data_IF_796701903077
#
_entry.id   IF_796701903077
#
_cell.length_a   1.000
_cell.length_b   1.000
_cell.length_c   1.000
_cell.angle_alpha   90.00
_cell.angle_beta   90.00
_cell.angle_gamma   90.00
#
_symmetry.space_group_name_H-M   'P 1'
#
loop_
_entity.id
_entity.type
_entity.pdbx_description
1 polymer ?
#
# COMPACT_ATOMS: atom_id res chain seq x y z
N UNK A 1 -43.61 -3.83 12.68
CA UNK A 1 -43.38 -2.13 12.24
C UNK A 1 -42.06 -1.86 12.65
N UNK A 2 -42.35 -2.01 14.36
CA UNK A 2 -40.79 -1.64 15.29
C UNK A 2 -39.95 -2.05 14.27
N UNK A 3 -39.87 -3.65 14.38
CA UNK A 3 -38.79 -4.63 13.89
C UNK A 3 -37.93 -3.98 12.58
N UNK A 4 -38.87 -3.32 11.79
CA UNK A 4 -38.32 -2.90 10.27
C UNK A 4 -38.25 -1.39 10.27
N UNK A 5 -38.15 -0.61 11.23
CA UNK A 5 -37.41 0.42 11.48
C UNK A 5 -36.22 -0.05 12.14
N UNK A 6 -36.14 -0.67 13.06
CA UNK A 6 -34.54 -1.07 13.43
C UNK A 6 -33.74 -1.87 12.61
N UNK A 7 -34.09 -2.78 11.73
CA UNK A 7 -33.39 -2.78 10.49
C UNK A 7 -32.91 -1.81 10.07
N UNK A 8 -33.81 -0.73 9.27
CA UNK A 8 -33.88 0.05 8.76
C UNK A 8 -32.72 1.29 8.96
N UNK A 9 -32.95 1.43 10.69
CA UNK A 9 -32.26 2.51 11.12
C UNK A 9 -30.20 1.94 11.61
N UNK A 10 -30.67 0.67 11.91
CA UNK A 10 -28.94 -0.06 11.77
C UNK A 10 -28.33 -0.04 10.44
N UNK A 11 -29.23 -0.38 9.34
CA UNK A 11 -28.58 -0.08 8.03
C UNK A 11 -28.47 1.31 8.17
N UNK A 12 -28.89 2.47 8.07
CA UNK A 12 -28.58 3.62 7.67
C UNK A 12 -27.29 3.88 8.80
N UNK A 13 -27.75 3.36 9.58
CA UNK A 13 -26.59 3.96 10.65
C UNK A 13 -24.99 3.45 10.38
N UNK A 14 -24.83 1.95 10.33
CA UNK A 14 -23.92 1.38 9.87
C UNK A 14 -23.40 2.21 8.51
N UNK A 15 -24.31 2.67 7.04
CA UNK A 15 -23.72 3.68 6.37
C UNK A 15 -23.32 4.91 6.30
N UNK A 16 -23.73 5.45 7.66
CA UNK A 16 -23.16 6.50 9.01
C UNK A 16 -21.93 6.66 8.72
N UNK A 17 -21.37 5.42 9.57
CA UNK A 17 -20.29 5.24 10.58
C UNK A 17 -19.49 4.52 9.37
N UNK A 18 -20.16 4.34 8.13
CA UNK A 18 -18.82 3.79 7.16
C UNK A 18 -18.57 4.99 6.45
N UNK A 19 -19.77 5.78 6.23
CA UNK A 19 -18.83 7.41 5.88
C UNK A 19 -18.04 7.86 6.57
N UNK A 20 -18.09 8.10 7.94
CA UNK A 20 -17.35 8.52 9.01
C UNK A 20 -15.79 8.08 8.63
N UNK A 21 -15.48 6.51 8.61
CA UNK A 21 -14.30 5.84 8.45
C UNK A 21 -13.71 6.35 6.79
N UNK A 22 -14.79 6.50 5.86
CA UNK A 22 -14.25 6.75 4.74
C UNK A 22 -13.48 8.17 4.66
N UNK A 23 -14.41 9.47 5.66
CA UNK A 23 -13.59 10.38 5.67
C UNK A 23 -12.63 10.41 6.13
N UNK A 24 -12.41 9.39 7.11
CA UNK A 24 -10.95 9.56 7.83
C UNK A 24 -9.95 8.87 6.73
N UNK A 25 -10.00 7.60 6.36
CA UNK A 25 -8.97 7.29 4.97
C UNK A 25 -9.19 7.96 4.12
N UNK A 26 -9.80 9.46 3.61
CA UNK A 26 -9.47 10.13 2.48
C UNK A 26 -8.63 11.35 3.33
N UNK A 27 -8.39 11.75 4.49
CA UNK A 27 -7.88 12.41 4.94
C UNK A 27 -6.55 12.05 4.86
N UNK A 28 -6.30 10.78 5.52
CA UNK A 28 -5.21 9.60 5.53
C UNK A 28 -4.32 9.74 3.96
N UNK A 29 -5.02 9.58 2.69
CA UNK A 29 -4.64 8.97 1.33
C UNK A 29 -4.17 10.97 1.05
N UNK A 30 -4.78 11.67 1.52
CA UNK A 30 -4.48 13.27 1.09
C UNK A 30 -3.24 13.66 1.75
N UNK A 31 -3.16 13.14 2.99
CA UNK A 31 -1.66 13.75 3.53
C UNK A 31 -0.73 12.71 2.98
N UNK A 32 -0.71 11.23 2.56
CA UNK A 32 0.10 11.06 1.64
C UNK A 32 0.59 11.21 0.35
N UNK A 33 -0.78 11.52 -0.48
CA UNK A 33 -0.74 12.37 -2.03
C UNK A 33 0.39 13.61 -1.51
N UNK A 34 0.03 14.47 -0.89
CA UNK A 34 0.93 16.04 -0.49
C UNK A 34 2.38 15.54 -0.30
N UNK A 35 2.85 14.26 0.97
CA UNK A 35 4.36 14.35 0.60
C UNK A 35 4.25 13.83 -0.47
N UNK A 36 4.18 13.05 -1.17
CA UNK A 36 4.67 12.08 -2.47
C UNK A 36 4.66 13.28 -3.49
N UNK A 37 3.56 14.28 -4.30
CA UNK A 37 4.21 15.79 -4.65
C UNK A 37 5.38 16.20 -4.08
N UNK A 38 5.60 16.68 -2.89
CA UNK A 38 6.69 17.28 -2.77
C UNK A 38 7.94 16.66 -2.84
N UNK A 39 7.94 15.25 -2.56
CA UNK A 39 8.65 14.45 -2.79
C UNK A 39 9.37 14.36 -4.46
N UNK A 40 8.29 14.54 -5.22
CA UNK A 40 8.10 14.23 -7.22
C UNK A 40 8.69 15.99 -7.50
N UNK A 41 8.18 16.81 -6.96
CA UNK A 41 8.99 18.01 -7.11
C UNK A 41 10.04 18.37 -6.71
N UNK A 42 11.26 17.81 -5.94
CA UNK A 42 12.18 17.35 -5.80
C UNK A 42 13.17 17.12 -6.65
N UNK A 43 12.91 15.56 -6.91
CA UNK A 43 13.26 15.10 -7.77
C UNK A 43 13.10 15.71 -9.37
N UNK A 44 12.26 16.15 -9.61
CA UNK A 44 12.16 17.17 -10.79
C UNK A 44 13.37 17.66 -10.66
N UNK A 45 13.77 18.33 -9.83
CA UNK A 45 14.83 19.22 -10.03
C UNK A 45 16.47 18.67 -10.33
N UNK A 46 16.20 17.18 -9.47
CA UNK A 46 17.89 16.51 -10.06
C UNK A 46 17.43 15.82 -11.45
N UNK A 47 16.22 15.34 -11.49
CA UNK A 47 16.09 15.40 -13.16
C UNK A 47 16.51 16.43 -14.17
N UNK A 48 16.03 17.62 -14.35
CA UNK A 48 16.44 18.27 -14.85
C UNK A 48 18.29 18.86 -14.85
N UNK A 49 18.83 18.64 -13.48
CA UNK A 49 20.05 18.86 -13.86
C UNK A 49 20.76 17.51 -14.50
N UNK A 50 20.65 16.04 -14.04
CA UNK A 50 20.91 15.16 -15.18
C UNK A 50 21.16 15.25 -16.11
N UNK A 51 20.03 15.65 -16.56
CA UNK A 51 19.24 15.64 -18.31
C UNK A 51 20.68 17.22 -18.94
N UNK A 52 20.60 17.49 -17.89
CA UNK A 52 21.59 18.93 -18.38
C UNK A 52 23.33 18.52 -18.28
N UNK A 53 23.38 17.56 -17.62
CA UNK A 53 24.69 16.88 -17.21
C UNK A 53 25.29 16.24 -18.53
N UNK A 54 24.28 15.09 -18.56
CA UNK A 54 24.39 13.88 -19.78
C UNK A 54 24.10 14.93 -21.08
N UNK A 55 23.41 16.13 -21.33
CA UNK A 55 23.77 16.98 -22.85
C UNK A 55 24.72 17.86 -23.01
N UNK A 56 25.30 18.16 -21.75
CA UNK A 56 26.50 18.87 -21.67
C UNK A 56 27.88 18.04 -22.46
N UNK A 57 27.76 16.83 -21.77
CA UNK A 57 28.81 15.90 -22.32
C UNK A 57 28.74 15.44 -23.57
N UNK A 58 27.72 15.40 -24.13
CA UNK A 58 27.44 14.78 -25.78
C UNK A 58 27.49 15.89 -26.81
N UNK A 59 27.74 16.84 -26.34
CA UNK A 59 28.05 18.26 -26.88
C UNK A 59 29.17 18.75 -27.20
N UNK A 60 30.45 18.32 -26.36
CA UNK A 60 31.63 18.33 -26.51
C UNK A 60 32.34 18.20 -27.67
N UNK A 61 31.77 17.50 -28.54
CA UNK A 61 32.60 16.91 -30.33
C UNK A 61 33.07 17.81 -30.41
N UNK A 62 34.35 18.85 -30.05
CA UNK A 62 35.03 19.81 -30.90
C UNK A 62 36.59 18.61 -31.27
N UNK A 63 36.88 18.25 -32.04
CA UNK A 63 37.49 17.48 -32.75
C UNK A 63 39.22 17.96 -32.26
N UNK A 64 39.26 18.81 -31.02
CA UNK A 64 41.02 19.15 -30.52
C UNK A 64 41.06 18.48 -29.71
N UNK A 65 40.75 18.31 -28.65
CA UNK A 65 40.79 17.23 -27.29
C UNK A 65 40.57 15.81 -27.50
N UNK A 66 40.69 14.76 -28.72
CA UNK A 66 39.98 13.82 -28.70
C UNK A 66 41.22 12.26 -27.75
N UNK A 67 42.96 12.68 -27.90
CA UNK A 67 43.31 11.41 -27.82
C UNK A 67 43.78 10.85 -26.59
N UNK A 68 43.86 12.12 -25.33
CA UNK A 68 43.81 11.81 -24.00
C UNK A 68 42.51 11.74 -23.32
N UNK A 69 41.36 11.78 -23.71
CA UNK A 69 40.07 11.90 -22.90
C UNK A 69 39.38 10.95 -23.50
N UNK A 70 38.83 10.36 -24.19
CA UNK A 70 38.09 9.77 -24.78
C UNK A 70 37.62 8.45 -23.69
N UNK A 71 38.73 7.51 -22.53
CA UNK A 71 38.72 7.01 -21.80
C UNK A 71 37.87 7.56 -20.80
N UNK A 72 38.29 8.54 -20.13
CA UNK A 72 37.60 9.13 -19.02
C UNK A 72 36.31 9.51 -19.49
N UNK A 73 35.85 10.38 -20.38
CA UNK A 73 34.93 10.80 -20.96
C UNK A 73 33.76 9.83 -21.38
N UNK A 74 34.35 8.75 -22.23
CA UNK A 74 32.93 7.72 -22.06
C UNK A 74 32.51 6.85 -20.73
N UNK A 75 33.34 6.78 -20.07
CA UNK A 75 33.11 6.36 -18.16
C UNK A 75 32.29 7.65 -17.90
N UNK A 76 32.33 8.84 -17.75
CA UNK A 76 31.92 9.79 -17.30
C UNK A 76 30.11 10.01 -18.05
N UNK A 77 30.49 9.87 -18.83
CA UNK A 77 28.99 9.71 -19.74
C UNK A 77 27.99 8.72 -19.48
N UNK A 78 28.80 7.74 -19.36
CA UNK A 78 28.17 6.02 -18.89
C UNK A 78 27.77 6.34 -16.94
N UNK A 79 28.50 6.67 -16.44
CA UNK A 79 28.15 7.31 -14.81
C UNK A 79 27.26 8.18 -15.15
N UNK A 80 26.97 9.21 -15.91
CA UNK A 80 26.09 10.51 -15.42
C UNK A 80 24.41 9.87 -16.59
N UNK A 81 24.71 8.92 -17.33
CA UNK A 81 23.69 8.26 -17.88
C UNK A 81 23.11 7.35 -17.01
N UNK A 82 23.64 6.38 -16.35
CA UNK A 82 23.00 5.90 -15.47
C UNK A 82 22.18 6.48 -14.06
N UNK A 83 23.41 7.58 -13.80
CA UNK A 83 22.57 8.35 -12.49
C UNK A 83 21.24 9.12 -12.99
N UNK A 84 21.12 9.57 -14.26
CA UNK A 84 20.11 9.54 -14.83
C UNK A 84 18.64 8.85 -15.17
N UNK A 85 18.78 7.98 -15.79
CA UNK A 85 18.27 6.64 -15.59
C UNK A 85 17.59 6.42 -14.14
N UNK A 86 18.07 6.02 -13.15
CA UNK A 86 18.33 6.21 -11.63
C UNK A 86 16.60 7.15 -11.52
N UNK A 87 16.80 8.28 -11.58
CA UNK A 87 16.42 9.80 -11.36
C UNK A 87 14.93 9.52 -12.38
N UNK A 88 15.19 8.88 -13.67
CA UNK A 88 13.85 9.14 -14.55
C UNK A 88 12.57 7.90 -13.97
N UNK A 89 13.32 6.62 -13.50
CA UNK A 89 12.90 5.57 -13.13
C UNK A 89 12.29 5.94 -11.95
N UNK A 90 12.82 6.39 -10.83
CA UNK A 90 12.29 6.92 -9.47
C UNK A 90 10.65 7.75 -9.68
N UNK A 91 10.94 8.99 -10.55
CA UNK A 91 10.15 9.54 -11.06
C UNK A 91 8.91 9.10 -11.55
N UNK A 92 9.36 8.36 -12.75
CA UNK A 92 8.24 6.89 -13.33
C UNK A 92 7.67 6.83 -11.73
N UNK A 93 7.52 6.06 -11.54
CA UNK A 93 7.53 5.19 -10.00
C UNK A 93 6.65 6.18 -9.06
N UNK A 94 7.01 7.56 -9.13
CA UNK A 94 6.03 8.48 -7.97
C UNK A 94 4.85 8.69 -9.04
N UNK A 95 5.78 8.88 -9.94
CA UNK A 95 4.03 9.06 -10.98
C UNK A 95 3.06 7.92 -10.65
N UNK A 96 3.13 6.70 -10.80
CA UNK A 96 2.31 6.03 -10.87
C UNK A 96 1.82 5.64 -9.40
N UNK A 97 2.72 5.84 -8.17
CA UNK A 97 1.54 5.75 -6.71
C UNK A 97 1.04 7.11 -6.68
N UNK A 98 1.31 8.12 -7.33
CA UNK A 98 0.28 9.46 -7.47
C UNK A 98 -0.90 9.13 -8.09
N UNK A 99 -1.09 8.04 -9.40
CA UNK A 99 -2.29 7.73 -10.10
C UNK A 99 -2.76 6.99 -9.24
N UNK A 100 -2.57 5.68 -8.77
CA UNK A 100 -2.72 4.90 -7.80
C UNK A 100 -3.52 5.91 -6.52
N UNK A 101 -2.89 6.60 -5.69
CA UNK A 101 -3.96 6.95 -4.99
C UNK A 101 -4.90 7.74 -4.80
N UNK A 102 -4.45 8.89 -6.17
CA UNK A 102 -5.68 9.76 -6.77
C UNK A 102 -6.57 8.76 -7.31
N UNK A 103 -6.79 7.84 -7.67
CA UNK A 103 -7.87 6.46 -7.81
C UNK A 103 -8.70 6.43 -6.30
N UNK A 104 -7.89 6.17 -5.58
CA UNK A 104 -7.86 5.53 -4.03
C UNK A 104 -8.83 7.32 -3.87
N UNK A 105 -8.38 8.05 -3.54
CA UNK A 105 -9.04 9.71 -2.97
C UNK A 105 -10.39 9.54 -4.04
N UNK A 106 -10.34 9.29 -5.31
CA UNK A 106 -11.94 9.57 -5.88
C UNK A 106 -12.98 8.73 -6.02
N UNK A 107 -12.49 6.98 -5.60
CA UNK A 107 -13.30 6.30 -4.84
C UNK A 107 -13.84 6.62 -3.57
N UNK A 108 -13.06 7.18 -2.73
CA UNK A 108 -13.56 7.54 -1.57
C UNK A 108 -14.57 8.62 -1.48
N UNK A 109 -14.07 9.79 -2.46
CA UNK A 109 -15.32 10.91 -2.57
C UNK A 109 -16.58 10.81 -2.99
N UNK A 110 -16.38 9.56 -4.06
CA UNK A 110 -17.63 9.18 -4.70
C UNK A 110 -18.62 8.26 -3.38
N UNK A 111 -17.88 7.35 -2.99
CA UNK A 111 -18.22 6.82 -1.78
C UNK A 111 -19.35 7.73 -0.92
N UNK A 112 -18.67 8.85 -0.54
CA UNK A 112 -19.01 9.85 0.55
C UNK A 112 -19.87 10.61 0.09
N UNK A 113 -19.98 10.67 -1.23
CA UNK A 113 -21.05 11.65 -1.96
C UNK A 113 -22.69 10.71 -2.08
N UNK A 114 -22.38 9.45 -2.31
CA UNK A 114 -23.38 8.23 -2.07
C UNK A 114 -24.01 8.28 -1.16
N UNK A 115 -23.35 8.75 0.17
CA UNK A 115 -24.14 8.43 1.62
C UNK A 115 -24.11 10.05 2.21
N UNK A 116 -24.31 10.95 1.07
CA UNK A 116 -24.56 12.26 2.04
C UNK A 116 -26.31 12.64 2.21
N UNK A 117 -27.17 11.73 2.43
CA UNK A 117 -27.97 12.05 2.66
C UNK A 117 -28.72 11.14 3.41
N UNK A 118 -27.94 10.31 4.62
CA UNK A 118 -28.35 9.40 4.89
C UNK A 118 -28.90 10.21 6.01
N UNK A 119 -27.86 11.04 6.73
CA UNK A 119 -28.11 11.40 8.04
C UNK A 119 -29.24 12.41 8.43
N UNK A 120 -29.86 12.77 7.38
CA UNK A 120 -31.56 13.36 7.34
C UNK A 120 -32.23 12.22 7.43
N UNK A 121 -32.32 10.97 6.84
CA UNK A 121 -32.98 10.12 6.96
C UNK A 121 -32.94 9.20 8.32
N UNK A 122 -31.75 8.98 8.87
CA UNK A 122 -31.56 8.64 9.92
C UNK A 122 -32.52 9.57 11.23
N UNK A 123 -31.82 10.42 11.07
CA UNK A 123 -32.76 11.73 12.07
C UNK A 123 -34.23 11.65 12.22
N UNK A 124 -34.77 11.39 10.61
CA UNK A 124 -36.32 10.96 10.35
C UNK A 124 -37.09 9.62 10.91
N UNK A 125 -35.90 8.47 10.52
CA UNK A 125 -36.67 7.61 11.22
C UNK A 125 -36.43 7.08 12.93
N UNK A 126 -35.81 7.87 13.06
CA UNK A 126 -35.58 7.86 15.11
C UNK A 126 -36.70 8.52 15.84
N UNK A 127 -37.13 9.40 15.37
CA UNK A 127 -37.89 10.53 15.79
C UNK A 127 -39.47 9.26 15.78
N UNK A 128 -39.72 8.64 14.48
CA UNK A 128 -40.87 8.02 14.12
C UNK A 128 -40.86 6.86 15.18
N UNK A 129 -39.20 6.16 15.39
CA UNK A 129 -39.46 5.08 16.14
C UNK A 129 -39.55 5.52 17.68
N UNK A 130 -38.99 6.64 18.66
CA UNK A 130 -39.32 7.34 19.58
C UNK A 130 -40.91 7.41 19.71
N UNK A 131 -41.37 8.09 18.77
CA UNK A 131 -43.17 8.06 18.92
C UNK A 131 -44.04 6.84 18.92
N UNK A 132 -43.15 5.73 18.13
CA UNK A 132 -43.92 4.47 18.20
C UNK A 132 -43.56 3.66 19.59
N UNK A 133 -42.66 3.82 20.52
CA UNK A 133 -42.16 3.16 21.52
C UNK A 133 -42.64 4.48 22.83
N UNK A 134 -42.75 5.56 22.84
CA UNK A 134 -43.55 6.31 23.86
C UNK A 134 -45.15 5.94 23.83
N UNK A 135 -45.67 5.35 22.90
CA UNK A 135 -47.08 5.11 22.58
C UNK A 135 -47.21 3.20 23.22
N UNK A 136 -46.35 2.49 23.36
CA UNK A 136 -46.72 1.33 23.11
C UNK A 136 -45.80 0.47 24.20
N UNK A 137 -44.31 0.66 24.69
CA UNK A 137 -44.26 0.13 26.04
C UNK A 137 -42.28 1.08 26.32
N UNK A 138 -42.44 1.38 27.08
CA UNK A 138 -41.05 2.23 27.63
C UNK A 138 -39.74 1.41 28.20
N UNK A 139 -40.25 0.03 28.87
CA UNK A 139 -39.17 -0.46 29.58
C UNK A 139 -38.21 -0.96 28.75
N UNK A 140 -38.68 -1.58 27.00
CA UNK A 140 -37.45 -2.59 26.25
C UNK A 140 -37.06 -1.36 25.44
N UNK A 141 -36.73 0.20 25.46
CA UNK A 141 -36.43 1.03 24.74
C UNK A 141 -35.07 1.10 24.69
N UNK A 142 -34.20 0.43 26.20
CA UNK A 142 -33.21 1.15 26.69
C UNK A 142 -32.56 -0.46 26.24
N UNK A 143 -32.49 -1.74 26.23
CA UNK A 143 -31.90 -2.77 26.19
C UNK A 143 -32.23 -3.07 24.25
N UNK A 144 -33.10 -2.61 23.64
CA UNK A 144 -33.38 -2.78 22.16
C UNK A 144 -31.89 -1.42 21.27
N UNK A 145 -31.86 -0.09 21.98
CA UNK A 145 -30.95 0.76 21.78
C UNK A 145 -29.79 -0.04 21.76
N UNK A 146 -29.36 -0.60 23.00
CA UNK A 146 -27.99 -0.70 22.80
C UNK A 146 -27.67 -1.91 22.48
N UNK A 147 -28.68 -2.83 21.85
CA UNK A 147 -28.62 -4.23 21.06
C UNK A 147 -28.18 -3.85 19.58
N UNK A 148 -28.98 -2.63 19.41
CA UNK A 148 -28.79 -2.03 17.99
C UNK A 148 -27.18 -1.62 17.77
N UNK A 149 -27.03 -0.47 18.64
CA UNK A 149 -26.10 -0.16 18.61
C UNK A 149 -24.94 -0.95 18.67
N UNK A 150 -25.12 -2.23 19.20
CA UNK A 150 -23.69 -3.56 19.16
C UNK A 150 -23.62 -3.91 17.97
N UNK A 151 -25.04 -4.41 16.52
CA UNK A 151 -24.77 -4.54 15.84
C UNK A 151 -24.17 -3.61 14.40
N UNK A 152 -24.37 -2.34 14.69
CA UNK A 152 -23.67 -1.29 14.18
C UNK A 152 -22.27 -1.41 14.30
N UNK A 153 -21.90 -1.81 15.69
CA UNK A 153 -20.21 -1.62 15.73
C UNK A 153 -19.86 -2.98 15.67
N UNK A 154 -20.38 -4.09 15.57
CA UNK A 154 -20.17 -5.12 14.65
C UNK A 154 -20.06 -5.15 13.20
N UNK A 155 -20.61 -4.96 12.72
CA UNK A 155 -21.03 -4.25 11.43
C UNK A 155 -20.22 -3.77 10.87
N UNK A 156 -19.33 -2.65 11.49
CA UNK A 156 -18.31 -1.81 11.36
C UNK A 156 -17.04 -2.36 11.27
N UNK A 157 -16.94 -3.36 12.29
CA UNK A 157 -15.77 -4.38 12.55
C UNK A 157 -15.66 -5.15 11.20
N UNK A 158 -16.63 -5.85 11.04
CA UNK A 158 -16.79 -6.92 10.18
C UNK A 158 -15.94 -6.13 8.95
N UNK A 159 -16.59 -5.12 8.55
CA UNK A 159 -16.05 -4.39 7.15
C UNK A 159 -14.57 -3.78 6.98
N UNK A 160 -13.85 -3.20 8.24
CA UNK A 160 -12.70 -3.09 8.10
C UNK A 160 -11.66 -4.34 8.49
N UNK A 161 -12.15 -4.91 9.05
CA UNK A 161 -11.46 -6.24 8.68
C UNK A 161 -11.68 -7.01 7.59
N UNK A 162 -12.15 -7.20 6.95
CA UNK A 162 -12.63 -6.96 5.41
C UNK A 162 -11.52 -6.54 3.95
N UNK A 163 -11.24 -5.18 4.67
CA UNK A 163 -10.98 -4.42 4.01
C UNK A 163 -9.23 -4.39 3.97
N UNK A 164 -8.89 -4.61 5.61
CA UNK A 164 -7.57 -5.47 5.91
C UNK A 164 -6.98 -6.83 5.34
N UNK A 165 -7.67 -7.60 5.45
CA UNK A 165 -7.85 -8.98 4.66
C UNK A 165 -7.62 -8.99 3.33
N UNK A 166 -8.16 -8.19 2.48
CA UNK A 166 -7.89 -8.16 1.13
C UNK A 166 -6.44 -7.15 1.10
N UNK A 167 -6.54 -6.03 1.73
CA UNK A 167 -5.01 -5.25 1.45
C UNK A 167 -3.55 -6.50 1.95
N UNK A 168 -3.85 -7.32 2.58
CA UNK A 168 -3.05 -8.11 3.39
C UNK A 168 -2.84 -9.34 2.27
N UNK A 169 -3.75 -9.85 1.20
CA UNK A 169 -3.66 -11.03 0.72
C UNK A 169 -2.97 -10.09 -0.70
N UNK A 170 -2.84 -8.76 -1.15
CA UNK A 170 -2.65 -8.37 -2.13
C UNK A 170 -0.71 -8.41 -1.59
N UNK A 171 -0.28 -7.68 -0.43
CA UNK A 171 1.19 -8.15 0.15
C UNK A 171 1.19 -9.59 -0.13
N UNK A 172 0.39 -10.61 0.21
CA UNK A 172 0.88 -11.88 0.34
C UNK A 172 1.32 -12.14 -1.18
N UNK A 173 0.69 -12.19 -1.97
CA UNK A 173 1.04 -12.04 -3.99
C UNK A 173 2.03 -11.52 -4.03
N UNK A 174 1.96 -10.20 -3.99
CA UNK A 174 3.05 -9.48 -4.19
C UNK A 174 4.56 -9.93 -3.81
N UNK A 175 4.62 -10.58 -2.33
CA UNK A 175 5.89 -11.04 -1.64
C UNK A 175 6.16 -12.67 -2.38
N UNK A 176 5.47 -13.73 -2.79
CA UNK A 176 5.36 -14.42 -3.04
C UNK A 176 5.93 -14.46 -5.03
N UNK A 177 5.70 -13.25 -5.63
CA UNK A 177 6.24 -12.81 -6.94
C UNK A 177 7.67 -11.92 -7.02
N UNK A 178 7.68 -11.57 -5.84
CA UNK A 178 9.29 -11.23 -5.43
C UNK A 178 10.09 -11.90 -5.53
N UNK A 179 9.71 -13.37 -4.54
CA UNK A 179 10.10 -14.79 -3.90
C UNK A 179 10.57 -15.14 -5.01
N UNK A 180 10.02 -15.62 -6.28
CA UNK A 180 9.75 -16.00 -7.34
C UNK A 180 11.08 -15.29 -8.56
N UNK A 181 10.74 -14.38 -8.36
CA UNK A 181 11.50 -13.12 -9.88
C UNK A 181 13.38 -13.43 -8.87
N UNK A 182 13.60 -13.60 -7.43
CA UNK A 182 14.50 -13.66 -7.09
C UNK A 182 15.55 -14.70 -6.81
N UNK A 183 14.74 -15.67 -6.94
CA UNK A 183 15.48 -16.90 -6.97
C UNK A 183 14.88 -17.19 -8.14
N UNK A 184 14.51 -17.41 -9.42
CA UNK A 184 15.27 -16.68 -10.74
C UNK A 184 16.42 -15.98 -10.77
N UNK A 185 16.55 -15.12 -10.41
CA UNK A 185 17.66 -14.39 -10.62
C UNK A 185 18.76 -14.98 -9.81
N UNK A 186 18.94 -15.70 -8.60
CA UNK A 186 19.98 -16.33 -8.19
C UNK A 186 20.37 -17.98 -8.83
N UNK A 187 19.43 -18.19 -9.42
CA UNK A 187 19.47 -19.51 -10.47
C UNK A 187 20.58 -19.03 -11.60
N UNK A 188 20.66 -17.70 -12.05
CA UNK A 188 21.98 -17.44 -12.86
C UNK A 188 23.47 -17.00 -12.55
N UNK A 189 23.08 -16.66 -11.25
CA UNK A 189 24.58 -16.19 -10.72
C UNK A 189 25.32 -17.47 -10.25
N UNK A 190 24.61 -18.73 -10.35
CA UNK A 190 25.47 -20.13 -10.00
C UNK A 190 26.29 -20.51 -11.38
N UNK A 191 25.77 -20.22 -12.58
CA UNK A 191 26.58 -20.21 -13.81
C UNK A 191 27.51 -19.59 -14.34
N UNK A 192 28.25 -18.44 -13.63
CA UNK A 192 29.19 -17.57 -13.20
C UNK A 192 30.36 -18.51 -13.05
N UNK A 193 30.21 -18.96 -11.94
CA UNK A 193 31.39 -19.82 -11.46
C UNK A 193 31.72 -20.62 -12.65
N UNK A 194 30.91 -20.92 -13.36
CA UNK A 194 31.32 -22.21 -13.91
C UNK A 194 31.74 -22.07 -15.76
N UNK A 195 31.90 -20.96 -15.61
CA UNK A 195 32.84 -20.24 -16.76
C UNK A 195 31.88 -20.16 -18.29
N UNK A 196 31.63 -19.11 -18.09
CA UNK A 196 30.92 -18.64 -19.69
C UNK A 196 30.30 -17.01 -20.04
N UNK A 197 31.34 -16.47 -20.65
CA UNK A 197 31.64 -14.87 -20.97
C UNK A 197 30.37 -14.10 -21.10
N UNK A 198 30.41 -13.28 -20.98
CA UNK A 198 29.84 -11.71 -21.94
C UNK A 198 28.58 -11.49 -22.54
N UNK A 199 27.47 -13.00 -22.58
CA UNK A 199 26.10 -13.07 -22.52
C UNK A 199 25.36 -13.09 -21.51
N UNK A 200 26.17 -13.08 -20.25
CA UNK A 200 25.60 -13.34 -18.72
C UNK A 200 24.98 -11.97 -18.33
N UNK A 201 25.62 -11.12 -19.24
CA UNK A 201 25.54 -9.96 -17.96
C UNK A 201 23.96 -9.11 -18.10
N UNK A 202 23.62 -8.91 -19.61
CA UNK A 202 22.22 -8.27 -19.90
C UNK A 202 21.30 -8.97 -19.95
N UNK A 203 20.90 -10.12 -19.61
CA UNK A 203 20.44 -10.80 -19.12
C UNK A 203 19.71 -11.15 -17.36
N UNK A 204 20.96 -10.75 -16.62
CA UNK A 204 20.59 -10.44 -15.19
C UNK A 204 20.58 -9.28 -14.73
N UNK A 205 20.72 -8.06 -15.87
CA UNK A 205 20.14 -7.07 -15.45
C UNK A 205 18.32 -7.04 -15.42
N UNK A 206 18.17 -7.59 -16.73
CA UNK A 206 16.27 -7.63 -17.05
C UNK A 206 15.71 -7.88 -15.59
N UNK A 207 16.01 -9.39 -15.14
CA UNK A 207 15.64 -9.71 -13.55
C UNK A 207 15.45 -9.03 -12.44
N UNK A 208 16.88 -8.44 -12.62
CA UNK A 208 16.81 -7.75 -11.02
C UNK A 208 16.04 -6.29 -11.31
N UNK A 209 16.29 -5.81 -12.56
CA UNK A 209 15.33 -4.62 -12.99
C UNK A 209 13.52 -4.78 -12.43
N UNK A 210 13.48 -6.21 -12.55
CA UNK A 210 11.99 -7.08 -12.44
C UNK A 210 11.67 -6.92 -10.80
N UNK A 211 12.82 -7.88 -10.73
CA UNK A 211 12.63 -7.92 -8.78
C UNK A 211 12.37 -6.37 -8.47
N UNK A 212 13.24 -5.14 -8.61
CA UNK A 212 13.03 -4.18 -8.20
C UNK A 212 11.73 -3.30 -8.64
N UNK A 213 11.15 -3.54 -9.68
CA UNK A 213 9.18 -3.10 -10.03
C UNK A 213 9.02 -3.92 -9.07
N UNK A 214 8.74 -4.65 -9.13
CA UNK A 214 7.78 -5.89 -7.97
C UNK A 214 8.02 -4.97 -6.33
N UNK A 215 9.66 -5.02 -5.29
CA UNK A 215 9.35 -4.54 -4.94
C UNK A 215 8.93 -2.93 -4.24
N UNK A 216 9.43 -1.92 -5.26
CA UNK A 216 8.38 -0.66 -5.06
C UNK A 216 6.95 -0.95 -4.79
N UNK A 217 6.47 -1.98 -6.24
CA UNK A 217 5.29 -1.99 -6.06
C UNK A 217 4.43 -2.78 -4.61
N UNK A 218 5.81 -3.53 -4.01
CA UNK A 218 4.90 -3.84 -2.44
C UNK A 218 5.37 -2.89 -1.65
N UNK A 219 6.27 -2.37 -1.59
CA UNK A 219 6.20 -0.96 -0.54
C UNK A 219 4.98 -0.35 -0.40
N UNK A 220 4.04 -0.15 -1.37
CA UNK A 220 2.76 0.80 -2.03
C UNK A 220 1.79 -0.46 -1.20
N UNK A 221 1.97 -1.39 -0.95
CA UNK A 221 0.79 -2.35 -0.90
C UNK A 221 0.63 -2.26 0.87
N UNK A 222 2.38 -2.45 1.15
CA UNK A 222 2.39 -2.58 2.21
C UNK A 222 1.98 -0.87 3.29
N UNK A 223 2.20 0.07 2.66
CA UNK A 223 1.98 1.31 3.22
C UNK A 223 0.16 1.22 3.42
N UNK A 224 -0.31 0.76 2.47
CA UNK A 224 -1.88 0.49 1.96
C UNK A 224 -2.47 -0.56 3.18
N UNK A 225 -1.80 -1.53 3.04
CA UNK A 225 -1.98 -2.55 4.78
C UNK A 225 -1.77 -2.24 6.07
N UNK A 226 -1.02 -1.50 5.73
CA UNK A 226 -0.39 -0.36 7.27
C UNK A 226 -1.49 0.73 8.30
N UNK A 227 -2.32 1.24 6.59
CA UNK A 227 -3.65 1.84 7.11
C UNK A 227 -4.64 1.12 7.40
N UNK A 228 -5.16 0.44 6.97
CA UNK A 228 -5.72 -0.53 6.88
C UNK A 228 -6.22 -1.58 8.58
N UNK A 229 -4.56 -1.74 9.09
CA UNK A 229 -4.14 -2.17 10.33
C UNK A 229 -4.23 -1.40 11.33
N UNK A 230 -3.88 0.29 11.20
CA UNK A 230 -3.97 1.32 11.70
C UNK A 230 -6.09 1.36 12.50
N UNK A 231 -6.25 1.71 11.46
CA UNK A 231 -7.81 1.60 11.58
C UNK A 231 -8.68 0.51 12.16
N UNK A 232 -8.50 -0.69 11.97
CA UNK A 232 -8.57 -1.91 12.87
C UNK A 232 -7.90 -1.46 14.01
N UNK A 233 -6.94 -1.31 14.58
CA UNK A 233 -6.63 -1.53 16.03
C UNK A 233 -6.95 -0.11 16.45
N UNK A 234 -7.14 1.06 16.16
CA UNK A 234 -8.23 1.84 17.05
C UNK A 234 -9.31 1.20 16.94
N UNK A 235 -10.42 0.75 16.29
CA UNK A 235 -11.37 0.22 16.71
C UNK A 235 -11.73 -0.91 17.21
N UNK A 236 -11.17 -1.77 17.25
CA UNK A 236 -11.25 -3.40 17.33
C UNK A 236 -9.89 -3.79 18.41
N UNK A 237 -9.04 -3.45 19.15
CA UNK A 237 -7.99 -3.07 20.63
C UNK A 237 -7.43 -4.46 19.86
N UNK A 238 -6.93 -4.61 18.70
CA UNK A 238 -6.26 -5.95 17.88
C UNK A 238 -4.35 -4.87 18.24
N UNK A 239 -3.59 -5.53 18.28
CA UNK A 239 -2.42 -4.99 18.08
C UNK A 239 -1.35 -5.21 16.67
N UNK A 240 -1.87 -5.26 15.86
CA UNK A 240 -1.00 -6.20 14.41
C UNK A 240 -0.24 -4.98 14.36
N UNK A 241 1.18 -4.68 13.90
CA UNK A 241 2.04 -4.24 13.52
C UNK A 241 2.95 -4.94 12.51
N UNK A 242 3.19 -4.20 11.75
CA UNK A 242 4.37 -4.18 10.43
C UNK A 242 5.38 -3.35 10.50
N UNK A 243 5.75 -2.46 11.35
CA UNK A 243 6.77 -1.39 11.05
C UNK A 243 8.01 -1.74 10.74
N UNK A 244 8.63 -3.17 11.36
CA UNK A 244 9.55 -3.26 11.35
C UNK A 244 10.16 -3.88 9.97
N UNK A 245 8.53 -4.41 9.19
CA UNK A 245 8.93 -5.26 8.09
C UNK A 245 8.85 -3.64 7.13
N UNK A 246 7.82 -2.73 7.40
CA UNK A 246 8.27 -0.97 6.48
C UNK A 246 9.73 -1.15 6.04
N UNK A 247 10.24 -0.39 7.49
CA UNK A 247 11.56 -0.04 7.46
C UNK A 247 12.67 -0.78 6.77
N UNK A 248 12.32 -2.11 7.24
CA UNK A 248 13.42 -3.24 6.23
C UNK A 248 13.26 -3.12 4.91
N UNK A 249 12.38 -2.75 4.21
CA UNK A 249 11.89 -2.49 2.79
C UNK A 249 12.32 -1.20 2.32
N UNK A 250 12.27 -0.04 3.23
CA UNK A 250 12.63 1.03 2.91
C UNK A 250 13.88 1.15 2.93
N UNK A 251 14.86 0.77 4.13
CA UNK A 251 16.15 0.77 3.86
C UNK A 251 16.99 -0.15 2.82
N UNK A 252 16.70 -1.15 2.85
CA UNK A 252 17.38 -2.66 2.44
C UNK A 252 17.45 -2.34 0.55
N UNK A 253 15.95 -2.21 -0.03
CA UNK A 253 15.74 -2.56 -1.04
C UNK A 253 16.31 -0.79 -1.81
N UNK A 254 16.10 0.15 -1.25
CA UNK A 254 17.27 1.39 -1.71
C UNK A 254 18.64 1.57 -1.99
N UNK A 255 19.44 0.29 -2.04
CA UNK A 255 21.03 -0.27 -1.87
C UNK A 255 20.94 -1.40 -2.54
N UNK A 256 20.56 -2.26 -2.77
CA UNK A 256 20.36 -3.48 -2.79
C UNK A 256 21.17 -3.99 -4.29
N UNK A 257 21.24 -3.29 -5.72
CA UNK A 257 21.35 -3.41 -7.07
C UNK A 257 22.43 -2.54 -7.40
N UNK A 258 23.03 -1.79 -6.71
CA UNK A 258 24.51 -0.92 -6.86
C UNK A 258 25.77 -2.00 -6.88
N UNK A 259 25.81 -3.25 -6.48
CA UNK A 259 27.20 -3.31 -6.11
C UNK A 259 26.84 -5.08 -6.43
N UNK A 260 28.41 -5.54 -6.95
CA UNK A 260 28.78 -7.04 -7.41
C UNK A 260 29.12 -8.36 -5.81
N UNK A 261 28.13 -7.90 -4.85
CA UNK A 261 27.71 -8.05 -4.04
C UNK A 261 26.43 -9.18 -4.38
N UNK A 262 25.97 -9.19 -5.22
CA UNK A 262 24.73 -9.76 -5.96
C UNK A 262 24.40 -10.65 -4.90
N UNK A 263 24.89 -11.78 -4.93
CA UNK A 263 24.11 -13.21 -4.18
C UNK A 263 24.09 -12.66 -2.87
N UNK A 264 25.04 -12.68 -2.07
CA UNK A 264 24.46 -12.49 -0.58
C UNK A 264 23.60 -11.37 -0.19
N UNK A 265 23.54 -10.21 -1.06
CA UNK A 265 22.13 -9.57 -1.01
C UNK A 265 20.63 -10.07 -1.57
N UNK A 266 20.71 -11.03 -2.25
CA UNK A 266 19.58 -11.98 -2.67
C UNK A 266 19.40 -12.53 -1.68
N UNK A 267 20.03 -13.48 -1.30
CA UNK A 267 20.02 -14.16 -0.14
C UNK A 267 19.34 -13.50 1.08
N UNK A 268 19.73 -12.20 1.93
CA UNK A 268 19.03 -11.34 2.68
C UNK A 268 17.73 -11.19 1.99
N UNK A 269 17.87 -10.54 1.01
CA UNK A 269 16.46 -10.47 0.94
C UNK A 269 15.18 -11.40 0.43
N UNK A 270 15.71 -12.60 0.34
CA UNK A 270 14.81 -13.69 0.17
C UNK A 270 14.79 -14.02 1.69
N UNK A 271 15.19 -14.19 2.35
CA UNK A 271 15.31 -14.45 4.09
C UNK A 271 13.95 -13.25 4.72
N UNK A 272 14.23 -12.20 4.37
CA UNK A 272 13.19 -11.45 4.86
C UNK A 272 11.33 -11.19 4.40
N UNK A 273 11.68 -11.17 3.14
CA UNK A 273 10.63 -11.49 2.24
C UNK A 273 10.16 -12.63 2.73
N UNK A 274 10.75 -13.87 3.13
CA UNK A 274 9.91 -14.87 4.13
C UNK A 274 9.30 -14.72 5.22
N UNK A 275 10.21 -13.81 6.46
CA UNK A 275 9.94 -13.12 7.22
C UNK A 275 8.59 -12.27 7.43
N UNK A 276 8.56 -11.75 6.13
CA UNK A 276 7.22 -10.41 6.19
C UNK A 276 6.01 -11.31 5.54
N UNK A 277 5.98 -12.24 4.93
CA UNK A 277 4.85 -13.41 4.42
C UNK A 277 4.72 -14.14 5.62
N UNK A 278 5.68 -14.93 6.44
CA UNK A 278 4.91 -15.53 7.87
C UNK A 278 4.60 -14.21 8.95
N UNK A 279 4.70 -13.31 8.97
CA UNK A 279 4.10 -11.87 9.76
C UNK A 279 2.58 -11.50 9.18
N UNK A 280 2.33 -11.63 8.11
CA UNK A 280 1.40 -10.79 7.54
C UNK A 280 0.46 -12.14 7.13
N UNK A 281 1.14 -13.84 6.99
CA UNK A 281 0.32 -14.49 6.97
C UNK A 281 -0.63 -14.77 8.39
N UNK A 282 0.65 -14.56 9.45
CA UNK A 282 0.07 -14.67 11.01
C UNK A 282 -1.16 -14.06 11.08
N UNK A 283 -0.95 -12.58 10.88
CA UNK A 283 -2.06 -11.44 11.28
C UNK A 283 -3.22 -11.54 10.43
N UNK A 284 -3.03 -12.16 9.16
CA UNK A 284 -4.50 -12.68 8.21
C UNK A 284 -5.25 -13.56 9.49
N UNK A 285 -4.61 -14.45 9.90
CA UNK A 285 -4.87 -15.55 10.47
C UNK A 285 -5.65 -15.13 11.94
N UNK A 286 -5.27 -14.18 12.48
CA UNK A 286 -5.61 -13.31 13.54
C UNK A 286 -7.00 -12.71 13.01
N UNK A 287 -6.92 -11.68 12.03
CA UNK A 287 -7.99 -11.24 11.37
C UNK A 287 -9.02 -12.09 10.45
N UNK A 288 -8.93 -13.06 10.37
CA UNK A 288 -9.81 -14.31 10.21
C UNK A 288 -10.90 -15.12 11.27
N UNK A 289 -9.58 -14.86 12.46
CA UNK A 289 -10.54 -15.45 13.86
C UNK A 289 -11.35 -14.36 14.29
N UNK A 290 -10.99 -13.40 14.46
CA UNK A 290 -11.79 -11.88 14.60
C UNK A 290 -12.98 -11.53 13.52
N UNK A 291 -12.86 -11.96 12.43
CA UNK A 291 -14.09 -12.01 11.45
C UNK A 291 -15.20 -12.72 12.01
N UNK A 292 -14.68 -13.83 12.05
CA UNK A 292 -15.69 -15.30 12.62
C UNK A 292 -16.41 -15.06 13.76
N UNK A 293 -15.25 -13.99 14.83
CA UNK A 293 -16.14 -13.70 16.13
C UNK A 293 -17.34 -12.87 16.14
N UNK A 294 -16.57 -11.64 15.29
CA UNK A 294 -18.10 -10.85 15.22
C UNK A 294 -18.93 -11.22 14.56
N UNK A 295 -19.07 -12.18 13.45
CA UNK A 295 -19.89 -12.92 12.64
C UNK A 295 -20.89 -13.47 13.26
N UNK A 296 -20.28 -13.89 14.20
CA UNK A 296 -21.20 -15.55 15.40
C UNK A 296 -21.79 -14.61 16.42
N UNK A 297 -20.89 -13.40 16.66
CA UNK A 297 -21.78 -12.54 17.63
C UNK A 297 -23.27 -11.58 17.15
N UNK A 298 -23.04 -11.17 16.18
CA UNK A 298 -24.20 -11.10 15.32
C UNK A 298 -25.19 -11.77 15.10
N UNK A 299 -25.05 -12.86 15.22
CA UNK A 299 -26.49 -14.31 14.72
C UNK A 299 -26.59 -14.36 16.59
N UNK A 300 -26.08 -14.02 17.65
CA UNK A 300 -26.57 -14.29 18.71
C UNK A 300 -27.48 -13.42 18.91
N UNK A 301 -27.18 -11.85 18.94
CA UNK A 301 -28.15 -10.62 18.68
C UNK A 301 -29.61 -11.06 17.92
#
# INVERSE_FOLDING_TARGET
MIENIDKELIEIKTKINEKENLEHKLEAARLELQKLHAKKAGLKTQLLKEQKDVKSLEKLTLKSIWYSFIGSRNEKLRNEREELSKVEYEYHYLNDIINRLQSEIDYYIDKINNLKHLESQYETLLKQKETMIYNNNHELYEPLTKLNQEIINLEANIKEINEALIAGKEVINALEEIKKALNSASGWGTWDLLGGGLFSDLMKHSKLDEAERKIRDLQYLLNKYNRELKDINMHININLDISSTLKFFDFFFDNIFSDLMVHSKIQRALEQINNAYRIINNQLSELDIELKRNTYNIKQI
#
